data_IF_054166957654
#
_entry.id   IF_054166957654
#
_cell.length_a   1.000
_cell.length_b   1.000
_cell.length_c   1.000
_cell.angle_alpha   90.00
_cell.angle_beta   90.00
_cell.angle_gamma   90.00
#
_symmetry.space_group_name_H-M   'P 1'
#
loop_
_entity.id
_entity.type
_entity.pdbx_description
1 polymer ?
#
# COMPACT_ATOMS: atom_id res chain seq x y z
N UNK A 1 -31.27 26.35 -9.39
CA UNK A 1 -30.05 26.78 -10.01
C UNK A 1 -29.56 25.99 -11.12
N UNK A 2 -29.49 27.08 -12.34
CA UNK A 2 -29.10 26.40 -13.73
C UNK A 2 -27.27 26.27 -13.78
N UNK A 3 -26.93 25.26 -13.62
CA UNK A 3 -25.18 25.21 -14.20
C UNK A 3 -25.68 25.53 -15.65
N UNK A 4 -24.21 26.60 -15.75
CA UNK A 4 -23.66 26.99 -17.41
C UNK A 4 -23.80 25.79 -18.55
N UNK A 5 -24.72 26.51 -19.61
CA UNK A 5 -24.87 25.12 -20.21
C UNK A 5 -23.65 24.23 -21.32
N UNK A 6 -22.86 24.62 -20.42
CA UNK A 6 -21.13 24.67 -21.09
C UNK A 6 -21.24 23.08 -20.40
N UNK A 7 -21.18 22.71 -19.39
CA UNK A 7 -21.14 21.89 -18.49
C UNK A 7 -21.76 20.08 -18.92
N UNK A 8 -22.91 20.72 -19.65
CA UNK A 8 -24.18 19.47 -20.07
C UNK A 8 -23.20 18.63 -21.26
N UNK A 9 -22.69 18.84 -21.42
CA UNK A 9 -21.43 18.23 -22.62
C UNK A 9 -21.08 17.68 -22.44
N UNK A 10 -20.07 17.52 -21.20
CA UNK A 10 -19.03 16.71 -20.72
C UNK A 10 -19.58 15.39 -20.24
N UNK A 11 -18.79 14.48 -20.75
CA UNK A 11 -18.53 13.00 -20.10
C UNK A 11 -18.60 13.02 -18.63
N UNK A 12 -19.37 12.13 -18.07
CA UNK A 12 -19.56 12.19 -16.19
C UNK A 12 -17.99 11.83 -16.31
N UNK A 13 -17.45 12.35 -15.57
CA UNK A 13 -16.08 12.19 -15.11
C UNK A 13 -16.02 11.02 -13.78
N UNK A 14 -15.44 9.77 -14.68
CA UNK A 14 -15.41 8.35 -13.65
C UNK A 14 -14.60 8.21 -12.96
N UNK A 15 -14.97 8.96 -11.63
CA UNK A 15 -13.53 8.89 -11.01
C UNK A 15 -12.88 7.33 -9.95
N UNK A 16 -13.71 6.34 -10.25
CA UNK A 16 -13.35 5.05 -10.36
C UNK A 16 -12.01 4.98 -11.49
N UNK A 17 -10.93 4.62 -11.16
CA UNK A 17 -9.70 3.93 -11.91
C UNK A 17 -10.43 2.39 -12.72
N UNK A 18 -11.13 2.74 -13.58
CA UNK A 18 -11.27 1.36 -14.37
C UNK A 18 -9.99 0.63 -14.82
N UNK A 19 -9.97 -0.23 -14.68
CA UNK A 19 -9.00 -1.17 -15.25
C UNK A 19 -9.74 -1.41 -16.88
N UNK A 20 -8.56 -0.87 -18.01
CA UNK A 20 -8.62 -1.13 -19.39
C UNK A 20 -8.49 -3.16 -19.83
N UNK A 21 -8.30 -3.54 -18.80
CA UNK A 21 -8.32 -5.12 -18.67
C UNK A 21 -9.05 -5.50 -17.65
N UNK A 22 -9.92 -6.44 -17.49
CA UNK A 22 -11.06 -7.71 -16.52
C UNK A 22 -9.86 -8.31 -15.85
N UNK A 23 -8.71 -7.93 -15.22
CA UNK A 23 -7.91 -8.71 -14.34
C UNK A 23 -8.86 -8.59 -12.84
N UNK A 24 -8.97 -9.87 -12.75
CA UNK A 24 -9.58 -10.14 -11.49
C UNK A 24 -10.90 -10.13 -11.03
N UNK A 25 -11.20 -10.73 -10.01
CA UNK A 25 -12.51 -10.85 -9.64
C UNK A 25 -13.05 -9.72 -9.13
N UNK A 26 -14.55 -9.38 -8.85
CA UNK A 26 -14.79 -8.78 -7.73
C UNK A 26 -15.56 -9.49 -6.17
N UNK A 27 -14.92 -9.23 -5.36
CA UNK A 27 -15.33 -10.05 -3.79
C UNK A 27 -16.14 -9.22 -3.53
N UNK A 28 -17.34 -9.71 -2.71
CA UNK A 28 -18.25 -9.06 -1.97
C UNK A 28 -17.91 -9.49 -0.39
N UNK A 29 -17.65 -8.32 -0.16
CA UNK A 29 -17.10 -8.91 1.54
C UNK A 29 -17.91 -8.93 2.60
N UNK A 30 -19.20 -8.88 2.07
CA UNK A 30 -20.45 -9.28 2.91
C UNK A 30 -20.40 -11.25 2.84
N UNK A 31 -20.07 -11.35 1.89
CA UNK A 31 -20.11 -13.15 2.11
C UNK A 31 -18.43 -13.58 2.47
N UNK A 32 -19.13 -15.01 2.78
CA UNK A 32 -17.46 -15.63 3.26
C UNK A 32 -17.47 -17.03 2.21
N UNK A 33 -16.08 -17.01 2.23
CA UNK A 33 -15.44 -18.29 1.38
C UNK A 33 -16.02 -19.97 2.23
N UNK A 34 -16.81 -20.82 1.70
CA UNK A 34 -17.00 -22.23 2.39
C UNK A 34 -15.96 -22.86 2.88
N UNK A 35 -15.74 -23.42 4.23
CA UNK A 35 -14.59 -23.88 4.24
C UNK A 35 -14.34 -25.31 3.30
N UNK A 36 -15.46 -25.76 3.14
CA UNK A 36 -15.11 -27.14 2.33
C UNK A 36 -14.12 -26.67 0.68
N UNK A 37 -14.79 -25.51 0.21
CA UNK A 37 -14.54 -24.43 -0.99
C UNK A 37 -12.58 -24.48 -0.55
N UNK A 38 -12.39 -24.13 0.83
CA UNK A 38 -10.74 -24.14 1.18
C UNK A 38 -9.69 -24.51 1.64
N UNK A 39 -10.83 -26.50 2.31
CA UNK A 39 -9.79 -27.54 2.02
C UNK A 39 -9.69 -28.33 0.38
N UNK A 40 -10.20 -28.00 -0.28
CA UNK A 40 -9.57 -28.60 -1.55
C UNK A 40 -8.35 -27.20 -2.06
N UNK A 41 -8.08 -26.17 -1.67
CA UNK A 41 -6.65 -25.47 -2.37
C UNK A 41 -5.58 -25.98 -1.24
N UNK A 42 -4.37 -25.78 -2.14
CA UNK A 42 -3.29 -25.88 -1.46
C UNK A 42 -2.81 -24.52 -0.81
N UNK A 43 -3.34 -24.25 0.25
CA UNK A 43 -2.83 -23.32 1.34
C UNK A 43 -2.20 -23.79 2.86
N UNK A 44 -0.86 -22.95 2.93
CA UNK A 44 -0.47 -23.25 4.14
C UNK A 44 -0.37 -22.08 4.75
N UNK A 45 -0.50 -22.31 6.36
CA UNK A 45 -0.37 -21.59 6.94
C UNK A 45 0.51 -21.31 8.14
N UNK A 46 1.00 -20.75 8.88
CA UNK A 46 2.04 -20.47 9.87
C UNK A 46 1.45 -20.17 11.00
N UNK A 47 1.61 -20.57 12.24
CA UNK A 47 1.08 -20.35 13.46
C UNK A 47 1.87 -20.11 14.77
N UNK A 48 3.47 -19.80 14.59
CA UNK A 48 4.26 -19.69 15.31
C UNK A 48 5.02 -20.70 16.32
N UNK A 49 4.08 -22.05 16.09
CA UNK A 49 4.18 -23.29 16.98
C UNK A 49 5.68 -24.09 16.21
N UNK A 50 5.67 -23.92 15.09
CA UNK A 50 6.78 -24.36 14.40
C UNK A 50 8.45 -24.09 15.04
N UNK A 51 9.01 -25.43 15.78
CA UNK A 51 10.48 -25.26 15.87
C UNK A 51 11.12 -25.17 14.80
N UNK A 52 12.11 -24.25 14.19
CA UNK A 52 12.78 -24.28 13.20
C UNK A 52 14.05 -25.82 13.39
N UNK A 53 13.76 -26.93 12.68
CA UNK A 53 14.82 -27.93 12.56
C UNK A 53 15.71 -27.45 11.45
N UNK A 54 17.18 -26.61 12.17
CA UNK A 54 18.07 -26.06 10.95
C UNK A 54 17.35 -24.44 10.53
N UNK A 55 17.52 -23.36 10.72
CA UNK A 55 16.44 -21.79 10.50
C UNK A 55 17.60 -21.57 9.29
N UNK A 56 16.49 -21.12 8.28
CA UNK A 56 17.08 -20.22 7.17
C UNK A 56 17.39 -18.86 8.20
N UNK A 57 18.85 -18.47 7.92
CA UNK A 57 19.29 -16.94 8.57
C UNK A 57 19.71 -17.37 10.05
N UNK A 58 20.70 -16.32 10.46
CA UNK A 58 20.68 -16.05 11.54
C UNK A 58 19.73 -15.12 12.33
N UNK A 59 18.73 -15.71 13.15
CA UNK A 59 18.15 -14.59 13.74
C UNK A 59 17.53 -14.64 15.36
N UNK A 60 17.73 -13.95 16.05
CA UNK A 60 17.41 -14.06 17.48
C UNK A 60 15.88 -14.64 17.70
N UNK A 61 14.97 -13.57 17.22
CA UNK A 61 13.98 -13.92 17.58
C UNK A 61 13.68 -15.45 16.45
N UNK A 62 13.19 -16.45 17.41
CA UNK A 62 12.91 -17.90 16.62
C UNK A 62 11.64 -17.95 15.77
N UNK A 63 10.54 -16.78 15.83
CA UNK A 63 9.83 -16.46 14.98
C UNK A 63 9.95 -16.40 13.37
N UNK A 64 10.75 -15.56 13.75
CA UNK A 64 11.22 -15.72 11.98
C UNK A 64 12.19 -15.72 11.29
N UNK A 65 12.73 -16.77 12.31
CA UNK A 65 13.50 -18.09 11.41
C UNK A 65 12.87 -19.27 10.86
N UNK A 66 11.31 -19.39 12.11
CA UNK A 66 10.40 -20.28 11.86
C UNK A 66 9.66 -20.00 10.73
N UNK A 67 8.92 -18.95 10.59
CA UNK A 67 8.14 -18.12 9.25
C UNK A 67 8.47 -18.21 8.19
N UNK A 68 10.30 -17.95 8.25
CA UNK A 68 10.75 -18.27 6.57
C UNK A 68 11.52 -19.47 6.31
N UNK A 69 11.56 -20.20 7.46
CA UNK A 69 11.67 -21.78 6.69
C UNK A 69 10.33 -21.94 6.73
N UNK A 70 8.78 -21.69 7.08
CA UNK A 70 8.10 -22.69 6.47
C UNK A 70 7.67 -21.76 5.11
N UNK A 71 7.94 -20.15 4.60
CA UNK A 71 8.31 -19.60 3.57
C UNK A 71 8.96 -20.39 2.56
N UNK A 72 10.03 -20.67 2.68
CA UNK A 72 11.05 -20.75 2.29
C UNK A 72 11.13 -22.69 1.63
N UNK A 73 10.09 -23.57 2.65
CA UNK A 73 9.95 -25.07 2.62
C UNK A 73 9.19 -24.69 1.40
N UNK A 74 7.88 -24.11 1.49
CA UNK A 74 6.73 -23.93 0.37
C UNK A 74 7.09 -23.68 -0.74
N UNK A 75 7.59 -22.09 -0.96
CA UNK A 75 8.62 -21.89 -2.10
C UNK A 75 9.61 -22.56 -2.64
N UNK A 76 9.91 -23.77 -2.23
CA UNK A 76 10.88 -24.70 -2.72
C UNK A 76 10.09 -25.51 -4.03
N UNK A 77 8.92 -25.94 -3.52
CA UNK A 77 8.13 -26.64 -4.34
C UNK A 77 8.04 -26.49 -5.63
N UNK A 78 8.85 -27.59 -6.37
CA UNK A 78 8.75 -27.79 -8.46
C UNK A 78 8.05 -26.93 -8.69
N UNK A 79 6.44 -26.54 -8.30
CA UNK A 79 5.46 -26.16 -9.32
C UNK A 79 5.87 -24.49 -8.94
N UNK A 80 6.68 -24.16 -8.12
CA UNK A 80 6.66 -22.52 -7.96
C UNK A 80 8.06 -22.28 -8.27
N UNK A 81 8.90 -23.34 -9.27
CA UNK A 81 10.25 -22.97 -10.39
C UNK A 81 9.88 -22.36 -10.92
N UNK A 82 10.76 -21.07 -11.50
CA UNK A 82 10.80 -20.65 -13.19
C UNK A 82 11.06 -21.29 -14.38
N UNK A 83 12.34 -22.03 -13.41
CA UNK A 83 13.14 -22.91 -14.33
C UNK A 83 12.80 -24.33 -14.79
N UNK A 84 12.33 -24.76 -13.63
CA UNK A 84 11.39 -26.19 -13.89
C UNK A 84 10.89 -26.58 -15.41
N UNK A 85 11.59 -27.61 -15.87
CA UNK A 85 10.88 -28.04 -17.16
C UNK A 85 9.79 -28.84 -17.35
N UNK A 86 9.68 -29.45 -16.02
CA UNK A 86 8.50 -30.53 -16.29
C UNK A 86 7.79 -30.22 -15.12
N UNK A 87 5.96 -30.33 -14.84
CA UNK A 87 4.96 -29.95 -14.39
C UNK A 87 4.35 -29.15 -14.90
N UNK A 88 3.30 -29.12 -13.76
CA UNK A 88 2.47 -27.67 -13.83
C UNK A 88 2.87 -26.40 -13.19
N UNK A 89 3.37 -25.30 -13.61
CA UNK A 89 3.55 -24.05 -12.87
C UNK A 89 2.53 -23.74 -12.66
N UNK A 90 2.97 -22.97 -11.09
CA UNK A 90 1.52 -22.37 -10.18
C UNK A 90 2.50 -20.86 -9.72
N UNK A 91 1.57 -20.66 -9.22
CA UNK A 91 1.96 -18.77 -8.71
C UNK A 91 1.76 -19.03 -7.06
N UNK A 92 3.27 -18.83 -6.41
CA UNK A 92 2.62 -18.95 -5.22
C UNK A 92 2.32 -17.38 -4.66
N UNK A 93 1.26 -17.00 -3.46
CA UNK A 93 0.43 -15.80 -3.22
C UNK A 93 0.89 -16.08 -1.68
N UNK A 94 2.14 -15.22 -1.21
CA UNK A 94 2.35 -15.42 -0.20
C UNK A 94 1.58 -13.73 0.92
N UNK A 95 0.86 -14.17 1.90
CA UNK A 95 -0.07 -12.64 2.35
C UNK A 95 0.77 -13.01 3.94
N UNK A 96 1.61 -11.52 4.23
CA UNK A 96 1.89 -11.78 5.80
C UNK A 96 0.86 -10.78 6.31
N UNK A 97 0.44 -11.05 7.31
CA UNK A 97 -0.91 -9.66 8.15
C UNK A 97 -0.08 -9.48 9.22
N UNK A 98 -0.15 -7.93 9.58
CA UNK A 98 0.38 -7.36 10.72
C UNK A 98 1.87 -7.98 11.33
N UNK A 99 2.99 -8.25 10.62
CA UNK A 99 4.37 -8.60 11.21
C UNK A 99 4.95 -7.46 11.38
N UNK A 100 5.82 -7.48 12.35
CA UNK A 100 6.40 -6.45 13.00
C UNK A 100 5.19 -5.69 13.92
N UNK A 101 4.21 -6.22 14.40
CA UNK A 101 3.24 -5.75 15.45
C UNK A 101 4.50 -5.76 16.38
N UNK A 102 3.94 -5.48 17.72
CA UNK A 102 4.27 -5.50 19.11
C UNK A 102 4.95 -6.34 19.43
N UNK A 103 3.55 -7.73 19.20
CA UNK A 103 3.89 -9.17 19.66
C UNK A 103 5.63 -9.74 18.57
N UNK A 104 6.07 -8.99 17.45
CA UNK A 104 7.59 -9.47 17.45
C UNK A 104 8.50 -8.66 18.05
N UNK A 105 8.27 -7.60 19.00
CA UNK A 105 9.14 -6.82 19.93
C UNK A 105 10.08 -7.83 20.35
N UNK A 106 11.52 -7.54 20.30
CA UNK A 106 12.80 -8.32 21.23
C UNK A 106 13.44 -6.78 21.15
N UNK A 107 15.00 -6.97 21.55
CA UNK A 107 15.85 -6.38 21.72
C UNK A 107 16.50 -6.34 20.65
N UNK A 108 16.58 -7.25 19.23
CA UNK A 108 16.91 -6.91 18.16
C UNK A 108 16.01 -7.13 17.21
N UNK A 109 14.69 -6.60 17.23
CA UNK A 109 13.95 -6.16 16.59
C UNK A 109 14.24 -5.56 15.18
N UNK A 110 14.62 -4.42 15.09
CA UNK A 110 15.02 -3.77 13.75
C UNK A 110 16.05 -4.48 13.15
N UNK A 111 17.06 -5.42 13.55
CA UNK A 111 17.86 -6.19 12.40
C UNK A 111 17.41 -7.37 12.12
N UNK A 112 16.43 -8.29 12.83
CA UNK A 112 16.18 -9.44 12.61
C UNK A 112 14.85 -9.29 11.38
N UNK A 113 13.67 -7.72 12.02
CA UNK A 113 12.86 -7.40 11.20
C UNK A 113 13.35 -6.85 9.72
N UNK A 114 14.51 -6.05 9.30
CA UNK A 114 15.26 -6.10 8.39
C UNK A 114 16.17 -6.95 7.41
N UNK A 115 16.82 -8.07 8.33
CA UNK A 115 16.86 -9.33 7.70
C UNK A 115 16.03 -10.35 6.99
N UNK A 116 14.39 -10.67 7.90
CA UNK A 116 13.24 -11.46 7.23
C UNK A 116 13.21 -10.38 5.74
N UNK A 117 12.92 -9.51 6.05
CA UNK A 117 12.13 -8.72 4.63
C UNK A 117 13.40 -8.80 3.45
N UNK A 118 14.99 -8.82 3.98
CA UNK A 118 15.58 -8.51 2.59
C UNK A 118 16.02 -10.48 2.58
N UNK A 119 16.01 -10.91 2.98
CA UNK A 119 15.88 -12.88 3.04
C UNK A 119 14.37 -13.19 2.08
N UNK A 120 13.56 -12.74 2.55
CA UNK A 120 11.89 -13.13 2.03
C UNK A 120 11.85 -12.25 0.68
N UNK A 121 12.59 -11.08 0.72
CA UNK A 121 12.90 -10.89 -0.90
C UNK A 121 13.43 -11.67 -1.88
N UNK A 122 14.16 -12.06 -1.16
CA UNK A 122 15.38 -12.61 -2.35
C UNK A 122 14.95 -14.43 -2.44
N UNK A 123 14.19 -14.99 -1.71
CA UNK A 123 13.08 -15.97 -2.35
C UNK A 123 11.71 -15.62 -2.98
N UNK A 124 11.55 -14.63 -2.77
CA UNK A 124 10.57 -13.59 -3.77
C UNK A 124 11.04 -13.81 -5.10
N UNK A 125 12.28 -13.23 -5.38
CA UNK A 125 12.65 -12.73 -6.27
C UNK A 125 13.23 -14.37 -7.27
N UNK A 126 13.62 -14.90 -6.62
CA UNK A 126 14.01 -16.54 -7.40
C UNK A 126 12.79 -17.15 -7.54
N UNK A 127 11.47 -17.51 -7.04
CA UNK A 127 10.81 -18.40 -7.22
C UNK A 127 9.11 -17.89 -7.74
N UNK A 128 8.50 -18.71 -8.28
CA UNK A 128 7.19 -17.65 -8.98
C UNK A 128 6.04 -17.31 -7.88
N UNK A 129 6.51 -16.03 -7.31
CA UNK A 129 5.89 -15.65 -6.08
C UNK A 129 5.49 -14.31 -6.37
N UNK A 130 4.19 -13.74 -5.24
CA UNK A 130 3.89 -12.70 -5.35
C UNK A 130 3.70 -12.73 -3.65
N UNK A 131 3.75 -11.80 -2.81
CA UNK A 131 4.17 -11.51 -1.69
C UNK A 131 3.60 -10.07 -0.93
N UNK A 132 2.09 -9.87 -0.29
CA UNK A 132 1.49 -9.10 0.18
C UNK A 132 1.76 -9.18 1.94
N UNK A 133 2.41 -7.78 2.31
CA UNK A 133 2.54 -8.11 3.52
C UNK A 133 1.82 -6.46 4.37
N UNK A 134 1.41 -6.59 5.03
CA UNK A 134 1.12 -5.24 6.12
C UNK A 134 1.78 -5.47 7.41
N UNK A 135 1.90 -4.13 7.75
CA UNK A 135 2.97 -3.87 8.17
C UNK A 135 2.44 -2.57 9.40
N UNK A 136 2.46 -2.78 10.54
CA UNK A 136 1.74 -1.39 11.46
C UNK A 136 2.85 -0.29 11.60
N UNK A 137 3.25 0.28 10.46
CA UNK A 137 4.47 1.19 10.29
C UNK A 137 4.30 2.54 11.68
N UNK A 138 3.10 2.94 11.40
CA UNK A 138 2.93 3.74 12.71
C UNK A 138 3.46 3.46 13.99
N UNK A 139 3.41 2.51 14.55
CA UNK A 139 4.16 2.08 15.89
C UNK A 139 5.91 1.97 16.00
N UNK A 140 6.37 2.08 15.26
CA UNK A 140 8.07 2.34 14.24
C UNK A 140 8.34 3.37 14.98
N UNK A 141 7.46 4.70 14.94
CA UNK A 141 7.82 6.10 15.52
C UNK A 141 8.48 5.88 16.90
N UNK A 142 7.59 4.96 17.79
CA UNK A 142 7.83 4.62 19.52
C UNK A 142 9.11 3.87 20.05
N UNK A 143 10.07 3.42 19.01
CA UNK A 143 11.28 2.17 18.46
C UNK A 143 12.38 3.52 18.69
N UNK A 144 13.28 2.75 19.32
CA UNK A 144 14.45 4.33 19.58
C UNK A 144 15.33 4.17 18.30
N UNK A 145 14.80 3.29 17.13
CA UNK A 145 15.40 3.09 15.77
C UNK A 145 14.45 4.15 15.02
N UNK A 146 14.71 5.64 14.80
CA UNK A 146 14.60 6.64 13.75
C UNK A 146 14.63 6.32 12.54
N UNK A 147 15.29 5.54 12.04
CA UNK A 147 15.76 5.11 11.05
C UNK A 147 15.26 3.78 10.09
N UNK A 148 14.45 2.87 10.99
CA UNK A 148 13.87 1.71 10.87
C UNK A 148 12.61 1.62 9.66
N UNK A 149 12.10 2.64 9.87
CA UNK A 149 10.68 2.59 9.20
C UNK A 149 11.41 3.14 7.71
N UNK A 150 12.08 4.20 7.25
CA UNK A 150 12.77 4.50 6.05
C UNK A 150 13.32 3.16 5.30
N UNK A 151 14.53 2.30 5.60
CA UNK A 151 15.19 1.19 5.54
C UNK A 151 14.13 0.72 5.18
N UNK A 152 13.23 0.03 5.94
CA UNK A 152 12.00 -1.23 5.91
C UNK A 152 11.14 -0.96 4.32
N UNK A 153 10.53 0.31 3.98
CA UNK A 153 10.09 0.77 2.65
C UNK A 153 11.04 0.83 1.52
N UNK A 154 12.70 1.09 1.98
CA UNK A 154 13.41 0.71 0.89
C UNK A 154 13.37 -0.49 0.63
N UNK A 155 13.11 -1.46 1.27
CA UNK A 155 13.38 -3.06 0.90
C UNK A 155 12.50 -3.33 -0.05
N UNK A 156 11.29 -2.88 0.25
CA UNK A 156 9.54 -3.10 -0.58
C UNK A 156 9.71 -2.70 -2.18
N UNK A 157 9.08 -3.53 -2.87
CA UNK A 157 9.01 -2.98 -4.06
C UNK A 157 7.89 -2.37 -4.54
N UNK A 158 6.90 -2.20 -4.03
CA UNK A 158 6.04 -0.96 -3.92
C UNK A 158 5.44 -0.63 -2.25
N UNK A 159 4.96 -0.03 -1.95
CA UNK A 159 5.01 0.69 -0.92
C UNK A 159 3.58 1.38 -0.71
N UNK A 160 2.40 1.33 0.27
CA UNK A 160 1.40 1.73 0.12
C UNK A 160 0.80 2.05 1.65
N UNK A 161 0.52 3.51 1.86
CA UNK A 161 -0.07 3.86 2.91
C UNK A 161 -1.25 3.86 3.24
N UNK A 162 -1.92 3.82 4.17
CA UNK A 162 -3.78 4.13 4.42
C UNK A 162 -3.55 4.80 5.71
N UNK A 163 -4.04 6.08 5.48
CA UNK A 163 -4.37 7.03 6.71
C UNK A 163 -5.37 7.23 6.86
N UNK A 164 -6.28 6.86 7.70
CA UNK A 164 -7.40 6.89 8.25
C UNK A 164 -7.94 8.19 8.72
N UNK A 165 -8.94 8.48 8.39
CA UNK A 165 -9.29 9.83 9.15
C UNK A 165 -10.26 9.99 11.21
N UNK A 166 -9.35 9.80 11.91
CA UNK A 166 -10.05 9.18 12.76
C UNK A 166 -9.72 10.81 13.50
N UNK A 167 -10.63 10.78 14.95
CA UNK A 167 -10.80 12.11 15.83
C UNK A 167 -11.15 13.18 15.25
N UNK A 168 -10.68 13.92 15.50
CA UNK A 168 -10.63 15.54 15.48
C UNK A 168 -10.18 15.80 13.75
N UNK A 169 -9.33 14.83 12.89
CA UNK A 169 -9.36 15.11 11.67
C UNK A 169 -10.97 14.56 10.68
N UNK A 170 -11.33 13.78 11.52
CA UNK A 170 -13.08 13.54 10.82
C UNK A 170 -14.15 14.93 10.87
N UNK A 171 -13.50 15.07 12.32
CA UNK A 171 -14.88 16.37 12.44
C UNK A 171 -14.47 17.59 12.10
N UNK A 172 -12.81 18.02 11.64
CA UNK A 172 -12.04 19.00 10.82
C UNK A 172 -12.44 18.87 9.21
N UNK A 173 -12.68 17.84 8.87
CA UNK A 173 -12.50 17.47 7.50
C UNK A 173 -13.34 18.60 6.58
N UNK A 174 -12.92 18.59 5.46
CA UNK A 174 -13.66 19.29 4.41
C UNK A 174 -14.83 18.63 3.87
N UNK A 175 -15.73 19.00 4.00
CA UNK A 175 -17.30 18.26 3.62
C UNK A 175 -16.76 17.04 2.34
N UNK A 176 -15.49 17.29 1.87
CA UNK A 176 -15.17 16.64 0.69
C UNK A 176 -15.00 15.23 0.63
N UNK A 177 -14.19 15.04 2.20
CA UNK A 177 -13.76 14.14 2.70
C UNK A 177 -14.73 12.85 3.34
N UNK A 178 -16.08 13.72 3.63
CA UNK A 178 -17.02 12.93 4.38
C UNK A 178 -17.17 11.31 4.29
N UNK A 179 -17.09 11.44 2.62
CA UNK A 179 -17.64 10.04 2.16
C UNK A 179 -16.78 8.96 1.92
N UNK A 180 -15.51 9.31 2.53
CA UNK A 180 -14.11 8.50 2.80
C UNK A 180 -13.58 8.29 4.14
N UNK A 181 -12.99 7.26 4.05
CA UNK A 181 -12.74 6.80 5.44
C UNK A 181 -11.15 6.81 5.36
N UNK A 182 -10.37 7.33 4.40
CA UNK A 182 -9.36 7.91 4.46
C UNK A 182 -8.15 7.97 3.44
N UNK A 183 -7.22 8.63 3.13
CA UNK A 183 -6.73 8.62 2.34
C UNK A 183 -4.79 7.56 2.26
N UNK A 184 -4.93 7.15 0.55
CA UNK A 184 -3.71 6.24 0.43
C UNK A 184 -2.59 6.54 -0.22
N UNK A 185 -1.94 6.62 0.08
CA UNK A 185 -0.66 7.41 0.03
C UNK A 185 0.49 6.51 -0.91
N UNK A 186 0.32 6.41 -1.69
CA UNK A 186 1.48 6.26 -2.42
C UNK A 186 3.01 6.23 -2.62
N UNK A 187 3.78 5.51 -1.52
CA UNK A 187 5.04 5.83 -0.96
C UNK A 187 6.37 4.99 -1.33
N UNK A 188 5.95 4.15 -2.27
CA UNK A 188 7.06 3.59 -3.30
C UNK A 188 6.42 2.79 -4.38
N UNK A 189 7.20 3.16 -5.58
CA UNK A 189 6.96 2.05 -6.71
C UNK A 189 8.49 1.84 -7.31
N UNK A 190 9.24 0.83 -7.66
CA UNK A 190 10.22 0.42 -7.74
C UNK A 190 10.24 0.02 -9.32
N UNK A 191 10.81 0.21 -10.26
CA UNK A 191 11.08 -0.01 -11.30
C UNK A 191 11.98 -1.77 -11.42
N UNK A 192 10.88 -2.69 -11.27
CA UNK A 192 10.84 -4.12 -11.26
C UNK A 192 11.13 -4.66 -12.59
N UNK A 193 12.19 -5.04 -12.65
CA UNK A 193 12.40 -5.36 -14.75
C UNK A 193 11.86 -4.63 -15.61
N UNK A 194 12.04 -3.34 -15.32
CA UNK A 194 11.88 -1.96 -16.33
C UNK A 194 13.18 -0.78 -15.87
N UNK A 195 13.03 -0.22 -17.23
CA UNK A 195 14.28 1.00 -16.53
C UNK A 195 13.96 2.21 -16.61
N UNK A 196 12.63 2.51 -16.04
CA UNK A 196 11.82 3.52 -15.31
C UNK A 196 10.68 2.84 -14.38
N UNK A 197 10.63 3.85 -13.33
CA UNK A 197 9.44 3.60 -12.74
C UNK A 197 8.03 3.73 -13.31
N UNK A 198 6.95 3.31 -12.88
CA UNK A 198 5.29 3.39 -13.40
C UNK A 198 5.30 4.79 -12.34
N UNK A 199 4.50 5.85 -12.93
CA UNK A 199 4.23 7.32 -12.55
C UNK A 199 2.61 7.31 -13.02
N UNK A 200 1.75 6.99 -11.88
CA UNK A 200 0.11 7.26 -11.78
C UNK A 200 0.25 8.52 -12.35
N UNK A 201 -1.04 8.70 -12.75
CA UNK A 201 -1.55 9.80 -13.37
C UNK A 201 -1.68 11.40 -12.10
N UNK A 202 -2.45 10.50 -10.76
CA UNK A 202 -2.81 11.32 -10.27
C UNK A 202 -1.78 10.24 -8.61
N UNK A 203 -1.79 11.29 -7.17
CA UNK A 203 -1.15 10.64 -6.34
C UNK A 203 -2.40 10.84 -5.40
N UNK A 204 -3.37 11.70 -6.02
CA UNK A 204 -4.61 12.45 -4.82
C UNK A 204 -5.31 10.70 -4.73
N UNK A 205 -5.13 10.00 -4.17
CA UNK A 205 -6.19 8.59 -4.04
C UNK A 205 -6.87 8.75 -2.49
N UNK A 206 -8.21 8.68 -2.31
CA UNK A 206 -8.90 7.89 -1.01
C UNK A 206 -9.49 6.92 -1.51
N UNK A 207 -9.82 6.14 0.31
CA UNK A 207 -10.23 5.35 -0.05
C UNK A 207 -11.73 4.95 0.90
N UNK A 208 -12.53 4.28 0.93
CA UNK A 208 -13.51 4.49 0.90
C UNK A 208 -14.23 2.70 1.19
N UNK A 209 -14.55 2.17 2.30
CA UNK A 209 -15.28 0.57 2.49
C UNK A 209 -17.04 0.87 2.61
N UNK A 210 -17.34 0.30 1.80
CA UNK A 210 -18.62 0.54 1.20
C UNK A 210 -18.85 -0.86 2.05
N UNK A 211 -20.51 -1.16 2.08
CA UNK A 211 -21.08 -2.34 3.01
C UNK A 211 -20.09 -3.38 2.09
N UNK A 212 -20.44 -3.94 0.68
CA UNK A 212 -19.64 -5.03 0.07
C UNK A 212 -18.40 -4.94 -0.49
N UNK A 213 -17.73 -3.38 -0.56
CA UNK A 213 -16.15 -3.26 -1.47
C UNK A 213 -15.61 -2.32 -1.26
N UNK A 214 -14.15 -2.44 -1.19
CA UNK A 214 -13.25 -1.52 -0.91
C UNK A 214 -12.49 -0.61 -2.18
N UNK A 215 -13.37 0.48 -1.78
CA UNK A 215 -13.28 1.23 -2.99
C UNK A 215 -11.77 1.85 -3.09
N UNK A 216 -11.12 2.48 -3.63
CA UNK A 216 -9.95 3.43 -3.65
C UNK A 216 -10.67 4.10 -5.23
N UNK A 217 -10.47 5.57 -4.99
CA UNK A 217 -10.77 6.47 -6.09
C UNK A 217 -10.03 7.83 -6.30
N UNK A 218 -10.39 8.60 -7.04
CA UNK A 218 -9.20 9.65 -7.17
C UNK A 218 -9.67 10.72 -5.87
N UNK A 219 -9.48 11.53 -5.16
CA UNK A 219 -10.08 12.50 -4.57
C UNK A 219 -9.55 14.29 -5.57
N UNK A 220 -10.97 14.17 -5.91
CA UNK A 220 -11.83 15.28 -6.16
C UNK A 220 -11.73 16.35 -5.17
N UNK A 221 -11.20 17.42 -5.27
CA UNK A 221 -11.50 18.65 -4.54
C UNK A 221 -12.44 19.57 -5.20
N UNK A 222 -13.78 19.91 -4.84
CA UNK A 222 -14.86 20.62 -5.39
C UNK A 222 -13.93 21.93 -5.79
N UNK A 223 -14.38 22.46 -6.64
CA UNK A 223 -13.98 23.48 -7.02
C UNK A 223 -14.00 24.83 -5.91
N UNK A 224 -13.00 25.71 -5.92
CA UNK A 224 -13.25 26.94 -4.78
C UNK A 224 -13.90 27.67 -5.33
N UNK A 225 -15.22 27.41 -5.44
CA UNK A 225 -16.83 27.80 -5.61
C UNK A 225 -16.56 29.25 -4.08
N UNK A 226 -15.58 30.09 -3.96
CA UNK A 226 -16.29 31.15 -3.26
C UNK A 226 -17.42 31.83 -3.46
N UNK A 227 -18.21 31.58 -2.75
CA UNK A 227 -19.34 32.41 -2.81
C UNK A 227 -19.30 33.53 -2.64
N UNK A 228 -18.91 34.38 -3.81
CA UNK A 228 -18.33 36.33 -3.45
C UNK A 228 -19.75 36.89 -3.44
N UNK A 229 -20.46 36.67 -2.13
CA UNK A 229 -21.38 37.21 -1.13
C UNK A 229 -21.10 37.68 0.10
N UNK A 230 -19.96 37.23 0.63
CA UNK A 230 -19.47 38.30 1.89
C UNK A 230 -18.00 38.66 1.83
N UNK A 231 -17.73 39.61 1.38
CA UNK A 231 -16.58 40.32 2.42
C UNK A 231 -16.55 40.80 3.66
N UNK A 232 -16.45 39.52 4.19
CA UNK A 232 -15.41 39.77 5.69
C UNK A 232 -14.02 39.56 5.29
N UNK A 233 -13.49 40.35 5.60
CA UNK A 233 -11.67 40.11 5.55
C UNK A 233 -11.53 39.32 6.61
N UNK A 234 -10.98 38.12 6.35
CA UNK A 234 -9.95 37.04 7.20
C UNK A 234 -8.94 36.85 6.17
N UNK A 235 -7.69 37.69 6.73
CA UNK A 235 -6.09 37.32 5.80
C UNK A 235 -5.39 36.24 6.26
N UNK A 236 -6.00 35.08 5.69
CA UNK A 236 -4.71 34.22 5.92
C UNK A 236 -3.93 34.24 4.55
N UNK A 237 -2.43 33.79 4.80
CA UNK A 237 -1.21 33.92 3.85
C UNK A 237 -1.03 32.88 3.14
N UNK A 238 -1.84 33.31 1.91
CA UNK A 238 -1.55 32.32 0.56
C UNK A 238 0.03 32.12 0.27
N UNK A 239 0.82 31.49 -0.17
CA UNK A 239 2.04 31.06 -0.13
C UNK A 239 2.15 30.43 -1.70
N UNK A 240 1.90 31.68 -2.48
CA UNK A 240 1.65 31.49 -4.11
C UNK A 240 2.96 31.85 -4.33
N UNK A 241 3.91 30.93 -5.04
CA UNK A 241 4.57 31.24 -5.69
C UNK A 241 4.64 30.88 -7.28
N UNK A 242 3.73 32.46 -7.82
CA UNK A 242 3.92 32.98 -8.88
C UNK A 242 4.79 34.25 -9.39
N UNK A 243 6.13 33.49 -9.94
CA UNK A 243 7.01 34.69 -10.16
C UNK A 243 6.56 35.88 -11.40
N UNK A 244 5.98 36.95 -10.63
CA UNK A 244 5.54 38.19 -11.66
C UNK A 244 6.99 38.73 -11.67
N UNK A 245 7.32 38.63 -13.09
CA UNK A 245 8.48 39.35 -13.99
C UNK A 245 9.13 40.63 -13.57
N UNK A 246 9.82 40.76 -13.42
CA UNK A 246 10.61 42.11 -13.25
C UNK A 246 11.65 42.15 -14.40
N UNK A 247 11.35 42.73 -15.50
CA UNK A 247 12.27 43.28 -16.17
C UNK A 247 13.31 44.13 -15.25
N UNK A 248 14.71 43.67 -15.41
CA UNK A 248 15.85 44.28 -15.29
C UNK A 248 16.70 44.14 -16.40
N UNK A 249 17.25 45.30 -16.88
CA UNK A 249 18.45 45.28 -17.83
C UNK A 249 19.76 45.19 -17.57
N UNK A 250 20.42 44.87 -18.43
CA UNK A 250 21.75 44.21 -18.07
C UNK A 250 22.98 44.42 -17.08
N UNK A 251 24.14 44.10 -17.00
CA UNK A 251 24.98 43.59 -17.39
C UNK A 251 26.10 42.61 -17.14
N UNK A 252 26.58 41.72 -18.45
CA UNK A 252 28.14 41.39 -18.20
C UNK A 252 27.84 39.53 -17.35
#
# INVERSE_FOLDING_TARGET
MRIAFRYNQLAPVDSEQKSSTALGHYFDLTKTIPSTALLTQDITYWNGDERPDGGIGSFHNPHYASLLSCIHRKASEQQFNATSGEGTKNVLRICLNSIGSPAWYDKNFSGDFLRFIALLKAIVRNTLSVCLITVPLHLFHHLDDFHLYKRVINLFDFSFELEAFAGQMEEQANPVFKEYHGLLNITKIAPINSLASFHPKTRDLAFKLKRSKFVIEKLHLPPDIVDDDSRAKVQMPTLSCASAGMKNRLDF
#
